data_IF_663102570567
#
_entry.id   IF_663102570567
#
_cell.length_a   1.000
_cell.length_b   1.000
_cell.length_c   1.000
_cell.angle_alpha   90.00
_cell.angle_beta   90.00
_cell.angle_gamma   90.00
#
_symmetry.space_group_name_H-M   'P 1'
#
loop_
_entity.id
_entity.type
_entity.pdbx_description
1 polymer ?
#
# COMPACT_ATOMS: atom_id res chain seq x y z
N UNK A 1 -0.03 -16.75 -13.08
CA UNK A 1 -1.51 -16.73 -12.53
C UNK A 1 -1.65 -14.77 -12.22
N UNK A 2 -2.36 -14.52 -12.92
CA UNK A 2 -2.61 -12.81 -12.49
C UNK A 2 -3.11 -12.91 -11.29
N UNK A 3 -2.61 -12.58 -9.82
CA UNK A 3 -3.05 -11.75 -9.06
C UNK A 3 -4.50 -11.34 -9.08
N UNK A 4 -5.25 -10.94 -8.33
CA UNK A 4 -6.13 -9.99 -7.77
C UNK A 4 -5.68 -8.42 -8.24
N UNK A 5 -4.36 -8.49 -7.37
CA UNK A 5 -3.65 -7.10 -6.56
C UNK A 5 -2.73 -6.66 -8.14
N UNK A 6 -2.31 -8.02 -9.10
CA UNK A 6 -1.67 -7.22 -10.37
C UNK A 6 -2.90 -6.83 -11.51
N UNK A 7 -3.37 -7.73 -11.04
CA UNK A 7 -4.95 -6.41 -11.80
C UNK A 7 -4.98 -5.24 -11.63
N UNK A 8 -5.27 -5.16 -10.63
CA UNK A 8 -5.69 -4.04 -9.92
C UNK A 8 -4.54 -2.87 -10.07
N UNK A 9 -3.79 -3.18 -9.90
CA UNK A 9 -2.24 -2.53 -9.69
C UNK A 9 -2.34 -2.20 -11.08
N UNK A 10 -1.71 -3.01 -12.37
CA UNK A 10 -2.26 -2.77 -13.88
C UNK A 10 -3.63 -1.89 -14.44
N UNK A 11 -4.25 -1.50 -13.83
CA UNK A 11 -5.64 -0.80 -14.15
C UNK A 11 -4.59 0.65 -13.58
N UNK A 12 -4.26 0.81 -12.74
CA UNK A 12 -3.79 2.12 -11.98
C UNK A 12 -2.41 2.57 -12.75
N UNK A 13 -1.84 1.48 -12.93
CA UNK A 13 -0.72 2.11 -13.86
C UNK A 13 -1.19 2.58 -15.89
N UNK A 14 -2.01 2.11 -15.87
CA UNK A 14 -2.68 2.34 -17.40
C UNK A 14 -3.50 3.66 -17.16
N UNK A 15 -3.95 4.09 -15.76
CA UNK A 15 -4.69 5.60 -15.40
C UNK A 15 -6.07 5.77 -15.05
N UNK A 16 -6.45 4.21 -14.49
CA UNK A 16 -7.51 4.22 -13.53
C UNK A 16 -6.81 3.88 -12.00
N UNK A 17 -6.55 5.24 -11.91
CA UNK A 17 -6.31 5.27 -9.94
C UNK A 17 -7.27 5.05 -9.06
N UNK A 18 -8.60 5.37 -9.84
CA UNK A 18 -9.47 4.96 -8.45
C UNK A 18 -9.54 3.37 -8.49
N UNK A 19 -9.09 2.22 -9.16
CA UNK A 19 -9.08 1.47 -8.98
C UNK A 19 -7.80 1.46 -7.17
N UNK A 20 -6.96 2.00 -7.29
CA UNK A 20 -5.71 2.11 -6.30
C UNK A 20 -6.61 1.88 -4.84
N UNK A 21 -7.93 2.38 -4.76
CA UNK A 21 -9.03 2.40 -3.26
C UNK A 21 -9.13 0.83 -3.09
N UNK A 22 -9.00 0.07 -4.03
CA UNK A 22 -9.52 -1.84 -3.62
C UNK A 22 -7.91 -1.96 -3.21
N UNK A 23 -6.75 -1.20 -2.98
CA UNK A 23 -5.11 -1.77 -2.39
C UNK A 23 -5.58 -0.94 -1.17
N UNK A 24 -5.96 0.24 -1.28
CA UNK A 24 -5.84 0.75 0.38
C UNK A 24 -6.97 -0.22 1.28
N UNK A 25 -8.00 -0.35 0.80
CA UNK A 25 -9.21 -0.92 1.60
C UNK A 25 -8.67 -2.60 2.19
N UNK A 26 -7.88 -3.19 1.06
CA UNK A 26 -7.77 -4.32 0.97
C UNK A 26 -6.25 -4.67 2.40
N UNK A 27 -5.46 -3.57 2.36
CA UNK A 27 -3.92 -3.57 2.91
C UNK A 27 -4.20 -2.38 4.22
N UNK A 28 -4.72 -1.62 4.79
CA UNK A 28 -5.37 -0.66 5.61
C UNK A 28 -4.81 -1.38 7.07
N UNK A 29 -5.69 -2.27 7.02
CA UNK A 29 -5.61 -2.76 8.61
C UNK A 29 -4.40 -3.45 8.89
N UNK A 30 -3.68 -3.70 7.63
CA UNK A 30 -1.80 -4.95 7.75
C UNK A 30 -1.58 -3.83 8.29
N UNK A 31 -1.41 -2.56 7.19
CA UNK A 31 -0.10 -1.87 7.96
C UNK A 31 -0.51 -1.08 9.04
N UNK A 32 -1.71 -0.24 9.37
CA UNK A 32 -2.18 0.11 10.36
C UNK A 32 -1.59 -1.00 11.67
N UNK A 33 -1.87 -1.96 11.77
CA UNK A 33 -1.54 -2.91 13.02
C UNK A 33 0.39 -2.99 12.84
N UNK A 34 1.51 -2.57 11.73
CA UNK A 34 2.24 -2.72 11.55
C UNK A 34 2.41 -1.35 12.12
N UNK A 35 2.11 -0.33 11.91
CA UNK A 35 2.34 1.00 12.24
C UNK A 35 1.80 1.56 14.04
N UNK A 36 1.34 0.95 13.95
CA UNK A 36 0.64 0.99 15.82
C UNK A 36 1.51 -0.02 16.47
N UNK A 37 2.33 -1.18 16.12
CA UNK A 37 3.10 -2.38 16.54
C UNK A 37 4.52 -1.26 17.53
N UNK A 38 4.40 -0.59 16.30
CA UNK A 38 6.15 -0.06 16.32
C UNK A 38 5.82 1.29 17.05
N UNK A 39 4.78 2.30 17.42
CA UNK A 39 4.72 3.53 17.52
C UNK A 39 3.59 3.49 19.00
N UNK A 40 3.06 2.83 19.06
CA UNK A 40 2.04 2.20 20.34
C UNK A 40 0.57 3.76 20.39
N UNK A 41 0.87 4.64 19.43
CA UNK A 41 0.16 5.78 19.38
C UNK A 41 -0.91 5.23 18.35
N UNK A 42 -2.29 5.56 18.57
CA UNK A 42 -3.14 5.45 17.37
C UNK A 42 -2.88 6.42 16.25
N UNK A 43 -2.85 7.84 17.12
CA UNK A 43 -3.19 8.75 16.14
C UNK A 43 -1.86 8.76 14.64
N UNK A 44 -0.32 8.47 15.41
CA UNK A 44 0.96 8.52 14.75
C UNK A 44 0.70 7.50 13.60
N UNK A 45 0.10 6.49 14.45
CA UNK A 45 -0.44 5.41 13.49
C UNK A 45 -1.27 5.23 12.25
N UNK A 46 -2.29 6.14 12.16
CA UNK A 46 -2.99 6.57 11.29
C UNK A 46 -2.22 7.12 10.57
N UNK A 47 -1.61 8.22 10.67
CA UNK A 47 -1.10 9.07 9.90
C UNK A 47 -0.02 8.57 9.34
N UNK A 48 1.03 7.89 9.86
CA UNK A 48 1.74 7.18 8.82
C UNK A 48 1.44 5.63 7.80
N UNK A 49 -0.14 5.43 8.11
CA UNK A 49 -0.79 4.35 7.26
C UNK A 49 -1.40 5.37 5.97
N UNK A 50 -1.54 6.27 6.45
CA UNK A 50 -2.34 7.49 5.08
C UNK A 50 -1.14 7.80 4.33
N UNK A 51 0.31 7.88 4.84
CA UNK A 51 1.19 8.40 4.56
C UNK A 51 1.94 7.35 3.55
N UNK A 52 1.93 6.26 3.49
CA UNK A 52 2.75 5.25 3.32
C UNK A 52 1.66 4.73 1.78
N UNK A 53 -0.04 4.85 1.96
CA UNK A 53 -0.38 4.47 0.71
C UNK A 53 -0.05 5.84 -0.10
N UNK A 54 -0.13 6.96 0.09
CA UNK A 54 0.04 8.27 -0.64
C UNK A 54 1.36 7.99 -1.43
N UNK A 55 2.78 7.58 -0.69
CA UNK A 55 3.93 6.89 -1.13
C UNK A 55 4.18 6.14 -2.01
N UNK A 56 3.35 4.80 -1.68
CA UNK A 56 2.66 3.67 -2.28
C UNK A 56 2.05 4.52 -4.06
N UNK A 57 1.22 5.29 -3.85
CA UNK A 57 0.63 5.10 -5.18
C UNK A 57 1.11 6.21 -5.99
N UNK A 58 2.21 7.06 -5.77
CA UNK A 58 3.18 8.06 -6.36
C UNK A 58 4.64 6.91 -6.79
N UNK A 59 5.12 5.93 -6.07
CA UNK A 59 6.01 4.93 -6.74
C UNK A 59 5.37 4.04 -6.74
N UNK A 60 4.09 3.68 -7.02
CA UNK A 60 3.53 2.49 -8.13
C UNK A 60 4.26 1.57 -9.39
N UNK A 61 4.46 2.67 -9.95
CA UNK A 61 5.53 2.55 -11.34
C UNK A 61 6.72 2.00 -10.82
N UNK A 62 7.09 1.98 -9.79
CA UNK A 62 8.68 1.31 -9.22
C UNK A 62 8.21 -0.56 -8.83
N UNK A 63 7.27 -0.77 -8.37
CA UNK A 63 7.07 -1.75 -8.13
C UNK A 63 7.54 -3.17 -9.68
N UNK A 64 8.53 -3.66 -9.06
CA UNK A 64 8.90 -4.74 -10.29
C UNK A 64 8.04 -6.25 -10.21
N UNK A 65 7.25 -6.63 -9.08
CA UNK A 65 6.92 -7.86 -8.69
C UNK A 65 5.28 -7.78 -8.15
N UNK A 66 4.28 -7.54 -8.98
CA UNK A 66 2.94 -7.54 -8.11
C UNK A 66 2.27 -8.34 -7.31
N UNK A 67 3.33 -9.50 -7.32
CA UNK A 67 2.82 -10.71 -6.26
C UNK A 67 3.73 -9.88 -4.79
N UNK A 68 4.53 -9.22 -5.07
CA UNK A 68 4.94 -8.58 -4.09
C UNK A 68 4.28 -7.37 -2.78
N UNK A 69 3.66 -7.30 -3.54
CA UNK A 69 3.37 -5.33 -3.09
C UNK A 69 3.16 -5.51 -1.36
N UNK A 70 2.33 -6.33 -0.49
CA UNK A 70 2.46 -6.05 0.54
C UNK A 70 3.42 -6.33 1.07
N UNK A 71 4.65 -6.55 1.03
CA UNK A 71 5.88 -6.47 1.17
C UNK A 71 6.87 -5.56 0.51
N UNK A 72 6.10 -5.38 -0.13
CA UNK A 72 6.82 -3.59 -0.42
C UNK A 72 6.15 -2.69 -0.12
N UNK A 73 4.84 -2.71 0.15
CA UNK A 73 4.43 -1.28 1.62
C UNK A 73 5.33 -1.19 2.75
N UNK A 74 5.22 -2.78 3.18
CA UNK A 74 6.15 -2.51 4.10
C UNK A 74 7.40 -1.63 4.12
N UNK A 75 8.46 -1.93 3.02
CA UNK A 75 9.65 -1.26 2.77
C UNK A 75 9.52 0.21 2.53
N UNK A 76 8.07 0.78 2.39
CA UNK A 76 7.83 2.59 2.51
C UNK A 76 7.76 2.47 3.86
N UNK A 77 6.88 1.67 4.81
CA UNK A 77 6.44 2.30 5.75
C UNK A 77 8.10 2.45 6.68
N UNK A 78 9.26 1.66 6.46
CA UNK A 78 9.99 1.46 7.29
C UNK A 78 11.24 2.58 6.69
N UNK A 79 10.92 3.34 6.29
CA UNK A 79 11.72 4.68 5.64
C UNK A 79 11.59 6.60 5.87
#
# INVERSE_FOLDING_TARGET
>A
MRTEDGYIIHKCLNGEKEAFGFLVDKYKESIYAFAYSKLRNLHDAEDITQEVFIKAFRKLHTLKRWDSFLAWLYSITSN
#
